data_IF_550979172304
#
_entry.id   IF_550979172304
#
_cell.length_a   1.000
_cell.length_b   1.000
_cell.length_c   1.000
_cell.angle_alpha   90.00
_cell.angle_beta   90.00
_cell.angle_gamma   90.00
#
_symmetry.space_group_name_H-M   'P 1'
#
loop_
_entity.id
_entity.type
_entity.pdbx_description
1 polymer ?
#
# COMPACT_ATOMS: atom_id res chain seq x y z
N UNK A 1 4.55 -5.69 -0.07
CA UNK A 1 4.03 -3.95 0.40
C UNK A 1 2.50 -4.88 0.06
N UNK A 2 1.81 -5.60 -0.34
CA UNK A 2 0.22 -5.92 -0.34
C UNK A 2 -0.08 -6.67 1.42
N UNK A 3 0.95 -7.24 1.94
CA UNK A 3 0.64 -7.64 3.51
C UNK A 3 0.41 -6.65 4.73
N UNK A 4 1.82 -5.72 4.28
CA UNK A 4 1.26 -4.50 5.64
C UNK A 4 0.33 -3.68 5.35
N UNK A 5 -0.41 -3.57 4.22
CA UNK A 5 -1.34 -2.44 3.73
C UNK A 5 -2.79 -3.16 4.32
N UNK A 6 -2.73 -4.30 4.09
CA UNK A 6 -3.85 -5.31 4.99
C UNK A 6 -3.75 -5.39 6.77
N UNK A 7 -2.42 -5.30 7.45
CA UNK A 7 -2.68 -5.10 8.69
C UNK A 7 -2.57 -4.45 8.84
N UNK A 8 -2.33 -3.10 8.54
CA UNK A 8 -2.70 -1.71 8.74
C UNK A 8 -3.61 -1.40 8.76
N UNK A 9 -4.63 -1.41 7.89
CA UNK A 9 -6.15 -1.55 8.08
C UNK A 9 -7.26 -1.99 8.94
N UNK A 10 -6.57 -3.46 8.84
CA UNK A 10 -7.19 -4.12 9.56
C UNK A 10 -6.88 -3.82 11.36
N UNK A 11 -5.69 -3.71 11.78
CA UNK A 11 -5.61 -2.96 13.03
C UNK A 11 -6.37 -1.32 13.53
N UNK A 12 -5.81 -0.53 11.92
CA UNK A 12 -6.92 0.83 12.47
C UNK A 12 -8.51 0.40 12.82
N UNK A 13 -9.20 -0.96 11.68
CA UNK A 13 -10.53 -0.65 11.50
C UNK A 13 -10.73 -1.46 13.10
N UNK A 14 -10.16 -2.48 13.59
CA UNK A 14 -10.00 -3.16 15.11
C UNK A 14 -10.17 -2.11 15.95
N UNK A 15 -8.86 -0.76 16.28
CA UNK A 15 -9.17 -0.31 17.31
C UNK A 15 -10.33 0.66 17.10
N UNK A 16 -10.63 1.08 15.88
CA UNK A 16 -11.84 1.56 15.75
C UNK A 16 -13.04 1.17 16.17
N UNK A 17 -13.57 0.12 15.74
CA UNK A 17 -14.73 -0.71 16.17
C UNK A 17 -14.56 -1.25 17.71
N UNK A 18 -13.36 -1.17 18.40
CA UNK A 18 -13.76 -1.67 19.60
C UNK A 18 -14.17 -0.27 20.39
N UNK A 19 -13.58 0.47 20.31
CA UNK A 19 -14.00 2.07 20.57
C UNK A 19 -15.58 2.40 20.13
N UNK A 20 -15.95 1.75 19.56
CA UNK A 20 -17.63 1.84 18.97
C UNK A 20 -18.09 0.68 19.70
N UNK A 21 -17.63 -0.34 20.30
CA UNK A 21 -18.54 -0.81 21.40
C UNK A 21 -18.59 -0.91 22.60
N UNK A 22 -17.75 0.11 23.54
CA UNK A 22 -17.59 0.57 24.18
C UNK A 22 -19.13 1.84 24.45
N UNK A 23 -18.97 3.02 23.03
CA UNK A 23 -19.86 3.64 23.18
C UNK A 23 -21.32 3.31 22.70
N UNK A 24 -21.75 1.93 22.83
CA UNK A 24 -23.57 1.54 23.00
C UNK A 24 -24.20 2.16 24.07
N UNK A 25 -23.20 2.17 25.87
CA UNK A 25 -24.18 2.62 26.17
C UNK A 25 -23.99 3.56 26.79
N UNK A 26 -25.34 4.08 25.74
CA UNK A 26 -26.10 5.83 25.52
C UNK A 26 -26.78 6.44 26.49
N UNK A 27 -26.45 6.07 27.58
CA UNK A 27 -27.42 6.71 29.24
C UNK A 27 -26.14 7.95 29.36
N UNK A 28 -24.61 7.24 29.16
CA UNK A 28 -23.31 8.15 29.53
C UNK A 28 -22.79 8.68 28.50
N UNK A 29 -23.25 9.45 27.62
CA UNK A 29 -22.86 10.90 26.62
C UNK A 29 -21.69 11.55 27.82
N UNK A 30 -20.74 12.10 27.06
CA UNK A 30 -19.85 13.19 28.08
C UNK A 30 -20.87 14.36 28.30
N UNK A 31 -21.20 14.72 27.06
CA UNK A 31 -22.50 15.65 26.73
C UNK A 31 -23.73 15.74 27.48
N UNK A 32 -24.36 14.65 27.64
CA UNK A 32 -25.75 13.95 28.93
C UNK A 32 -25.10 14.40 30.56
N UNK A 33 -23.68 13.90 30.65
CA UNK A 33 -23.35 14.10 32.17
C UNK A 33 -23.30 15.79 32.64
N UNK A 34 -22.67 16.34 31.47
CA UNK A 34 -22.89 17.61 31.62
C UNK A 34 -23.82 18.77 31.45
N UNK A 35 -24.94 17.99 31.05
CA UNK A 35 -26.04 18.99 30.80
C UNK A 35 -27.19 18.59 32.10
N UNK A 36 -27.60 17.05 32.62
CA UNK A 36 -28.01 17.55 33.92
C UNK A 36 -27.90 18.34 35.30
N UNK A 37 -26.36 18.73 35.50
CA UNK A 37 -25.76 19.40 36.14
C UNK A 37 -25.91 20.67 36.44
N UNK A 38 -26.02 20.80 34.67
CA UNK A 38 -26.49 22.83 34.37
C UNK A 38 -27.91 22.50 34.76
N UNK A 39 -28.43 21.54 34.33
CA UNK A 39 -30.01 22.14 34.43
C UNK A 39 -30.67 22.25 35.95
N UNK A 40 -30.04 21.16 36.53
CA UNK A 40 -29.90 21.30 38.30
C UNK A 40 -29.74 22.66 39.22
N UNK A 41 -28.23 23.49 38.32
CA UNK A 41 -27.75 24.64 38.65
C UNK A 41 -29.37 25.88 38.18
N UNK A 42 -29.25 25.82 37.13
CA UNK A 42 -30.69 26.96 37.14
C UNK A 42 -31.69 26.46 37.66
N UNK A 43 -32.22 25.29 38.29
CA UNK A 43 -33.29 24.64 38.76
C UNK A 43 -33.42 25.16 40.20
N UNK A 44 -31.50 25.35 40.87
CA UNK A 44 -31.20 25.46 41.94
C UNK A 44 -31.06 27.02 42.23
N UNK A 45 -30.59 28.15 41.69
CA UNK A 45 -31.06 29.48 41.04
C UNK A 45 -32.62 29.82 41.11
N UNK A 46 -33.20 29.39 40.28
CA UNK A 46 -34.99 29.60 40.63
C UNK A 46 -35.65 29.40 41.79
N UNK A 47 -35.30 27.67 42.38
CA UNK A 47 -35.39 27.27 43.55
C UNK A 47 -35.28 28.80 44.76
N UNK A 48 -34.24 28.89 44.95
CA UNK A 48 -33.62 30.19 45.38
C UNK A 48 -33.98 31.44 45.40
N UNK A 49 -34.52 31.69 44.04
CA UNK A 49 -35.13 33.19 44.29
C UNK A 49 -36.72 32.82 44.62
N UNK A 50 -37.25 31.95 44.99
CA UNK A 50 -38.82 31.71 45.68
C UNK A 50 -38.19 31.74 47.50
N UNK A 51 -37.32 31.56 47.79
CA UNK A 51 -36.83 31.49 49.12
C UNK A 51 -36.13 33.02 49.74
N UNK A 52 -35.31 33.30 48.95
CA UNK A 52 -34.56 35.31 49.31
C UNK A 52 -33.57 35.04 48.24
N UNK A 53 -33.69 36.55 47.66
CA UNK A 53 -33.12 37.38 46.84
C UNK A 53 -31.47 37.10 46.95
N UNK A 54 -31.33 37.38 48.93
CA UNK A 54 -29.63 37.49 49.16
C UNK A 54 -28.94 35.87 48.77
N UNK A 55 -29.94 35.01 48.84
CA UNK A 55 -29.32 33.76 48.82
C UNK A 55 -29.03 33.58 47.20
N UNK A 56 -29.68 34.42 46.46
CA UNK A 56 -29.34 33.96 44.78
C UNK A 56 -28.18 35.17 44.43
N UNK A 57 -27.88 36.19 44.94
CA UNK A 57 -26.85 36.65 44.77
C UNK A 57 -25.22 35.92 44.92
N UNK A 58 -25.84 35.14 46.48
CA UNK A 58 -24.22 34.27 47.12
C UNK A 58 -24.10 33.30 46.22
N UNK A 59 -24.93 32.34 45.79
CA UNK A 59 -24.77 31.33 44.67
C UNK A 59 -24.53 31.66 43.91
N UNK A 60 -24.93 33.32 42.86
CA UNK A 60 -23.93 33.54 41.67
C UNK A 60 -22.60 34.02 42.10
N UNK A 61 -22.11 34.29 42.60
CA UNK A 61 -21.07 34.72 43.11
C UNK A 61 -19.97 33.61 43.73
N UNK A 62 -20.64 32.08 43.83
CA UNK A 62 -19.98 30.98 44.14
C UNK A 62 -19.76 30.25 42.53
N UNK A 63 -20.83 30.44 41.53
CA UNK A 63 -20.62 29.94 40.47
C UNK A 63 -19.24 30.54 39.87
N UNK A 64 -19.29 32.26 40.13
CA UNK A 64 -18.05 32.68 39.22
C UNK A 64 -16.61 32.20 39.77
N UNK A 65 -16.58 32.51 41.10
CA UNK A 65 -15.85 31.66 42.02
C UNK A 65 -14.87 30.44 41.36
N UNK A 66 -15.55 29.21 41.40
CA UNK A 66 -15.72 28.27 40.98
C UNK A 66 -15.10 28.01 39.54
N UNK A 67 -16.29 28.35 38.63
CA UNK A 67 -15.85 28.54 37.54
C UNK A 67 -14.24 28.92 37.08
N UNK A 68 -13.78 29.85 37.76
CA UNK A 68 -12.44 30.55 37.28
C UNK A 68 -11.70 29.39 37.80
N UNK A 69 -12.13 28.69 39.63
CA UNK A 69 -11.05 28.08 39.47
C UNK A 69 -10.95 26.92 39.40
N UNK A 70 -12.07 26.31 38.90
CA UNK A 70 -12.29 24.98 37.75
C UNK A 70 -10.97 25.13 36.54
N UNK A 71 -11.07 26.31 36.02
CA UNK A 71 -10.12 26.17 34.87
C UNK A 71 -8.52 26.72 35.11
N UNK A 72 -8.66 27.33 36.28
CA UNK A 72 -7.19 27.38 36.74
C UNK A 72 -6.68 26.46 38.00
N UNK A 73 -7.57 25.56 38.62
CA UNK A 73 -7.00 24.87 39.24
C UNK A 73 -7.60 23.41 39.33
N UNK A 74 -8.05 23.21 38.65
CA UNK A 74 -9.01 21.73 38.27
C UNK A 74 -9.90 21.18 39.71
N UNK A 75 -9.99 20.21 39.91
CA UNK A 75 -10.39 19.53 40.98
C UNK A 75 -10.36 20.02 42.22
N UNK A 76 -9.16 20.12 42.64
CA UNK A 76 -8.73 21.11 44.17
C UNK A 76 -9.05 22.35 44.21
N UNK A 77 -9.46 23.23 42.78
CA UNK A 77 -10.25 24.59 43.11
C UNK A 77 -11.45 24.78 43.48
N UNK A 78 -12.47 23.60 43.16
CA UNK A 78 -13.81 23.48 43.75
C UNK A 78 -13.83 22.95 44.89
N UNK A 79 -12.67 22.28 45.40
CA UNK A 79 -12.98 22.00 47.18
C UNK A 79 -12.51 22.78 48.10
N UNK A 80 -11.54 23.75 47.41
CA UNK A 80 -11.02 24.65 48.37
C UNK A 80 -12.54 26.02 48.31
N UNK A 81 -12.58 26.29 47.31
CA UNK A 81 -13.51 27.58 47.27
C UNK A 81 -15.33 27.02 47.94
N UNK A 82 -15.83 25.28 47.84
CA UNK A 82 -16.62 25.25 48.15
C UNK A 82 -16.91 25.33 50.08
N UNK A 83 -15.46 24.48 50.32
CA UNK A 83 -14.54 25.27 51.76
C UNK A 83 -15.33 26.09 52.52
N UNK A 84 -15.03 27.50 51.94
CA UNK A 84 -15.05 28.77 52.35
C UNK A 84 -16.71 29.45 52.12
N UNK A 85 -16.96 28.66 50.72
CA UNK A 85 -18.19 29.15 50.81
C UNK A 85 -19.51 28.62 51.97
N UNK A 86 -19.30 26.87 52.14
CA UNK A 86 -19.78 26.64 53.25
C UNK A 86 -19.63 27.36 54.95
N UNK A 87 -18.66 27.77 54.96
CA UNK A 87 -18.01 28.49 56.17
C UNK A 87 -18.36 29.82 56.04
N UNK A 88 -18.95 30.61 55.09
CA UNK A 88 -19.54 31.97 55.07
C UNK A 88 -21.03 31.91 54.94
N UNK A 89 -21.49 30.61 54.78
CA UNK A 89 -23.41 30.31 54.37
C UNK A 89 -23.47 30.19 56.04
N UNK A 90 -22.25 29.07 56.91
CA UNK A 90 -22.88 29.16 58.37
C UNK A 90 -23.08 30.51 59.18
N UNK A 91 -22.16 30.76 59.17
CA UNK A 91 -22.16 32.66 59.42
C UNK A 91 -22.77 33.41 59.36
N UNK A 92 -23.57 33.24 58.30
CA UNK A 92 -24.38 34.60 58.06
C UNK A 92 -26.43 33.74 57.59
N UNK A 93 -26.48 33.00 57.63
CA UNK A 93 -27.82 32.30 57.28
C UNK A 93 -28.34 31.15 58.24
N UNK A 94 -27.30 31.18 59.33
CA UNK A 94 -27.91 29.70 60.31
C UNK A 94 -29.07 30.36 61.58
N UNK A 95 -29.42 31.32 61.76
CA UNK A 95 -30.10 31.70 62.56
C UNK A 95 -31.63 31.83 62.38
N UNK A 96 -32.65 31.84 60.82
CA UNK A 96 -33.42 31.75 60.49
C UNK A 96 -33.78 30.14 60.23
N UNK A 97 -35.88 30.40 60.27
CA UNK A 97 -36.42 28.73 60.58
C UNK A 97 -36.78 28.53 58.88
N UNK A 98 -35.87 28.79 58.19
CA UNK A 98 -35.85 28.47 56.77
C UNK A 98 -34.70 27.77 56.73
N UNK A 99 -33.27 27.99 57.38
CA UNK A 99 -32.05 27.43 57.36
C UNK A 99 -31.83 26.17 56.99
N UNK A 100 -32.89 25.25 56.95
CA UNK A 100 -33.28 23.76 57.03
C UNK A 100 -33.19 23.38 55.38
N UNK A 101 -34.24 24.29 54.13
CA UNK A 101 -34.68 24.60 53.16
C UNK A 101 -33.32 25.08 52.37
N UNK A 102 -32.64 25.93 53.07
CA UNK A 102 -31.49 27.08 52.10
C UNK A 102 -30.46 26.01 52.42
N UNK A 103 -29.74 25.09 53.67
CA UNK A 103 -28.82 23.91 53.34
C UNK A 103 -29.26 22.92 52.25
N UNK A 104 -30.13 22.77 52.36
CA UNK A 104 -30.66 21.50 51.55
C UNK A 104 -30.40 22.01 50.07
N UNK A 105 -30.73 23.36 49.40
CA UNK A 105 -30.30 24.53 48.30
C UNK A 105 -28.79 24.52 48.03
N UNK A 106 -28.54 24.88 48.77
CA UNK A 106 -26.86 24.99 48.91
C UNK A 106 -25.92 23.94 48.80
N UNK A 107 -26.60 22.41 49.44
CA UNK A 107 -25.70 21.38 49.35
C UNK A 107 -26.03 20.97 48.08
N UNK A 108 -26.86 20.93 47.77
CA UNK A 108 -27.37 20.27 46.09
C UNK A 108 -27.00 21.02 44.92
N UNK A 109 -26.24 22.53 45.16
CA UNK A 109 -25.63 23.45 44.11
C UNK A 109 -24.32 23.22 44.44
N UNK A 110 -23.76 22.72 45.30
CA UNK A 110 -22.55 22.36 45.79
C UNK A 110 -21.79 21.03 45.01
N UNK A 111 -23.36 20.40 45.45
CA UNK A 111 -22.84 18.60 44.76
C UNK A 111 -22.72 18.82 43.23
N UNK A 112 -23.71 19.67 42.65
CA UNK A 112 -24.42 19.35 41.38
C UNK A 112 -23.57 20.46 40.44
N UNK A 113 -22.42 20.90 41.08
CA UNK A 113 -21.51 21.78 40.53
C UNK A 113 -19.90 21.01 40.52
N UNK A 114 -20.09 19.88 41.38
CA UNK A 114 -19.02 18.87 41.64
C UNK A 114 -19.00 17.63 40.38
N UNK A 115 -20.61 17.82 40.34
CA UNK A 115 -20.40 16.77 39.06
C UNK A 115 -19.86 17.24 37.74
N UNK A 116 -20.17 18.89 37.61
CA UNK A 116 -19.66 19.49 35.73
C UNK A 116 -18.47 19.46 36.13
N UNK A 117 -17.56 20.10 36.96
CA UNK A 117 -16.15 20.16 37.53
C UNK A 117 -15.57 18.71 36.95
N UNK A 118 -16.18 17.52 37.32
CA UNK A 118 -15.68 16.31 37.62
C UNK A 118 -15.58 16.38 35.60
N UNK A 119 -16.86 16.03 35.08
CA UNK A 119 -17.37 15.94 33.86
C UNK A 119 -16.21 16.96 32.76
N UNK A 120 -16.03 18.04 33.08
CA UNK A 120 -15.49 18.84 32.61
C UNK A 120 -14.10 18.70 32.41
N UNK A 121 -13.41 17.92 33.71
CA UNK A 121 -11.86 17.49 33.89
C UNK A 121 -11.79 15.84 32.80
N UNK A 122 -12.51 15.12 33.14
CA UNK A 122 -12.64 14.12 32.61
C UNK A 122 -12.49 13.90 30.72
N UNK A 123 -13.77 15.12 30.66
CA UNK A 123 -13.14 15.87 29.03
C UNK A 123 -12.24 16.25 28.57
N UNK A 124 -11.37 17.29 29.47
CA UNK A 124 -10.25 17.44 29.30
C UNK A 124 -9.23 16.54 28.96
N UNK A 125 -9.21 16.10 29.80
CA UNK A 125 -8.31 14.62 29.86
C UNK A 125 -8.18 13.89 28.69
N UNK A 126 -9.54 13.27 27.98
CA UNK A 126 -9.92 12.57 27.05
C UNK A 126 -9.32 13.71 25.85
N UNK A 127 -9.46 14.48 25.44
CA UNK A 127 -9.33 15.43 24.67
C UNK A 127 -7.56 15.60 24.37
N UNK A 128 -6.84 15.59 25.65
CA UNK A 128 -5.33 15.69 25.81
C UNK A 128 -4.47 14.01 25.11
N UNK A 129 -5.62 12.86 25.85
CA UNK A 129 -5.54 11.77 25.19
C UNK A 129 -5.36 11.65 24.16
N UNK A 130 -6.51 11.97 23.20
CA UNK A 130 -6.70 12.25 22.10
C UNK A 130 -5.97 12.82 20.75
N UNK A 131 -5.22 14.01 21.47
CA UNK A 131 -5.16 14.91 21.02
C UNK A 131 -3.15 14.03 20.63
N UNK A 132 -2.77 13.63 21.80
CA UNK A 132 -1.22 13.35 21.71
C UNK A 132 -1.31 11.37 21.12
N UNK A 133 -2.42 11.13 20.99
CA UNK A 133 -2.61 9.72 19.68
C UNK A 133 -2.73 10.36 18.41
N UNK A 134 -3.21 11.57 18.12
CA UNK A 134 -3.28 12.57 16.98
C UNK A 134 -1.60 12.89 16.31
N UNK A 135 -1.20 13.00 17.64
CA UNK A 135 0.49 14.06 17.22
C UNK A 135 1.38 12.37 17.13
N UNK A 136 1.12 11.48 17.82
CA UNK A 136 1.90 10.41 17.11
C UNK A 136 1.79 9.71 16.01
N UNK A 137 0.19 9.84 15.65
CA UNK A 137 0.33 9.26 14.66
C UNK A 137 0.86 9.97 13.63
N UNK A 138 0.50 11.41 13.39
CA UNK A 138 0.82 12.12 12.26
C UNK A 138 2.61 11.77 12.43
N UNK A 139 2.98 11.83 13.48
CA UNK A 139 4.68 12.06 13.07
C UNK A 139 5.46 10.19 12.57
N UNK A 140 4.48 8.84 12.61
CA UNK A 140 4.89 8.07 12.35
C UNK A 140 4.16 7.79 10.33
N UNK A 141 3.05 8.85 10.45
CA UNK A 141 3.00 8.98 9.15
C UNK A 141 4.13 10.12 8.60
N UNK A 142 4.19 10.76 9.10
CA UNK A 142 5.33 11.52 8.52
C UNK A 142 7.01 11.14 8.10
N UNK A 143 7.28 10.40 9.16
CA UNK A 143 8.50 9.13 8.63
C UNK A 143 7.79 7.82 7.80
N UNK A 144 6.66 7.43 7.41
CA UNK A 144 6.46 6.42 6.56
C UNK A 144 6.93 6.81 5.16
N UNK A 145 5.95 8.37 5.45
CA UNK A 145 6.47 9.36 4.31
C UNK A 145 7.71 9.55 3.55
N UNK A 146 7.97 10.23 4.50
CA UNK A 146 9.70 10.10 4.32
C UNK A 146 10.53 9.00 4.02
N UNK A 147 10.89 8.05 4.17
CA UNK A 147 10.81 6.79 3.61
C UNK A 147 10.32 6.19 2.29
N UNK A 148 9.39 6.54 2.21
CA UNK A 148 8.62 6.04 0.84
C UNK A 148 9.39 6.70 -0.25
N UNK A 149 9.42 8.50 -0.27
CA UNK A 149 10.05 9.69 -0.71
C UNK A 149 11.70 9.45 -0.68
N UNK A 150 12.12 8.42 -0.33
CA UNK A 150 13.33 8.21 -0.11
C UNK A 150 14.01 6.56 -1.17
N UNK A 151 13.52 5.59 -1.22
CA UNK A 151 12.62 5.03 -1.76
C UNK A 151 12.74 4.61 -3.06
N UNK A 152 12.05 6.21 -3.51
CA UNK A 152 11.35 5.98 -4.65
C UNK A 152 12.68 7.07 -5.73
N UNK A 153 13.26 7.86 -4.66
CA UNK A 153 14.63 8.44 -5.08
C UNK A 153 15.55 7.58 -5.80
N UNK A 154 15.87 6.47 -4.45
CA UNK A 154 16.85 5.30 -4.85
C UNK A 154 16.71 4.83 -6.09
N UNK A 155 15.25 4.21 -6.12
CA UNK A 155 14.67 3.52 -7.21
C UNK A 155 14.84 4.21 -8.80
N UNK A 156 14.58 5.37 -8.80
CA UNK A 156 14.81 6.76 -9.89
C UNK A 156 16.67 6.30 -10.50
N UNK A 157 17.29 7.12 -8.95
CA UNK A 157 18.74 6.79 -9.28
C UNK A 157 19.08 5.74 -10.13
N UNK A 158 18.97 4.33 -9.64
CA UNK A 158 18.99 2.72 -9.39
C UNK A 158 18.96 2.72 -11.64
N UNK A 159 17.61 3.59 -11.71
CA UNK A 159 17.29 2.87 -13.12
C UNK A 159 17.80 3.96 -13.75
N UNK A 160 18.25 5.09 -13.70
CA UNK A 160 18.86 5.98 -14.57
C UNK A 160 20.65 5.49 -14.67
N UNK A 161 21.35 5.03 -13.75
CA UNK A 161 22.41 4.28 -13.71
C UNK A 161 22.07 2.87 -14.53
N UNK A 162 21.13 2.14 -14.65
CA UNK A 162 20.71 0.79 -15.29
C UNK A 162 20.71 1.29 -16.97
N UNK A 163 19.63 2.06 -17.00
CA UNK A 163 19.88 2.98 -18.34
C UNK A 163 21.11 3.48 -18.91
N UNK A 164 21.80 4.29 -18.35
CA UNK A 164 23.32 4.65 -18.69
C UNK A 164 23.78 3.33 -19.26
N UNK A 165 24.04 2.29 -18.26
CA UNK A 165 24.94 1.30 -18.58
C UNK A 165 24.60 0.26 -19.50
N UNK A 166 23.03 0.26 -20.02
CA UNK A 166 22.48 -0.30 -21.46
C UNK A 166 22.23 0.66 -22.63
N UNK A 167 22.63 1.58 -22.57
CA UNK A 167 23.35 2.68 -23.65
C UNK A 167 24.82 2.47 -24.03
N UNK A 168 25.76 2.04 -22.91
CA UNK A 168 26.92 1.91 -23.14
C UNK A 168 27.11 0.90 -23.62
N UNK A 169 26.31 -0.19 -23.02
CA UNK A 169 26.50 -1.75 -23.23
C UNK A 169 26.03 -1.58 -25.25
N UNK A 170 24.95 -0.80 -25.42
CA UNK A 170 24.72 -0.89 -26.99
C UNK A 170 25.96 -0.39 -27.73
N UNK A 171 26.39 0.66 -27.92
CA UNK A 171 27.37 1.08 -27.96
C UNK A 171 28.56 0.27 -28.62
N UNK A 172 28.88 -0.40 -27.25
CA UNK A 172 29.86 -1.39 -27.52
C UNK A 172 29.93 -2.39 -28.38
N UNK A 173 28.38 -2.98 -28.40
CA UNK A 173 28.11 -4.02 -29.16
C UNK A 173 27.85 -3.53 -30.69
N UNK A 174 27.76 -2.63 -30.55
CA UNK A 174 27.61 -1.96 -32.55
C UNK A 174 28.83 -1.69 -32.98
N UNK A 175 29.93 -1.27 -31.63
CA UNK A 175 31.54 -1.20 -32.25
C UNK A 175 31.31 -3.10 -32.77
N UNK A 176 31.20 -3.95 -31.74
CA UNK A 176 31.73 -5.10 -32.57
C UNK A 176 31.13 -5.69 -33.26
N UNK A 177 30.04 -5.25 -33.67
CA UNK A 177 29.33 -5.66 -34.58
C UNK A 177 29.79 -4.93 -36.33
N UNK A 178 30.60 -3.65 -35.95
CA UNK A 178 31.34 -3.51 -37.34
C UNK A 178 32.63 -4.25 -37.38
N UNK A 179 33.28 -4.03 -36.24
CA UNK A 179 34.85 -4.84 -35.98
C UNK A 179 34.61 -6.30 -37.04
N UNK A 180 33.37 -7.17 -36.47
CA UNK A 180 33.05 -8.10 -37.22
C UNK A 180 33.08 -8.25 -38.54
N UNK A 181 32.03 -7.21 -39.10
CA UNK A 181 31.54 -6.87 -40.67
C UNK A 181 33.24 -6.72 -41.31
N UNK A 182 33.96 -5.70 -40.83
CA UNK A 182 35.47 -5.49 -41.35
C UNK A 182 36.50 -6.80 -41.42
N UNK A 183 36.29 -7.76 -40.22
CA UNK A 183 37.02 -8.46 -40.42
C UNK A 183 36.79 -9.73 -41.31
N UNK A 184 35.21 -10.04 -41.54
CA UNK A 184 34.55 -11.21 -42.40
C UNK A 184 35.11 -10.36 -43.60
N UNK A 185 34.96 -8.83 -44.13
CA UNK A 185 35.64 -8.74 -45.19
C UNK A 185 37.04 -8.46 -45.70
N UNK A 186 37.72 -8.96 -44.66
CA UNK A 186 38.81 -9.07 -45.03
C UNK A 186 39.26 -10.41 -45.20
N UNK A 187 38.39 -11.04 -44.77
CA UNK A 187 38.55 -12.75 -44.73
C UNK A 187 37.78 -12.74 -45.91
N UNK A 188 36.90 -12.46 -46.78
CA UNK A 188 36.49 -12.49 -48.12
C UNK A 188 37.76 -12.22 -48.86
N UNK A 189 38.10 -11.24 -48.51
CA UNK A 189 39.23 -11.01 -49.56
C UNK A 189 40.45 -11.60 -49.66
N UNK A 190 40.95 -11.93 -48.30
CA UNK A 190 42.15 -13.12 -48.34
C UNK A 190 41.68 -14.14 -48.73
N UNK A 191 40.59 -14.81 -48.81
CA UNK A 191 39.93 -15.91 -49.78
C UNK A 191 39.87 -16.08 -51.31
N UNK A 192 39.67 -14.87 -51.73
CA UNK A 192 39.81 -14.51 -53.37
C UNK A 192 41.00 -14.32 -53.92
N UNK A 193 42.18 -13.48 -52.91
CA UNK A 193 43.59 -13.49 -53.27
C UNK A 193 44.47 -14.97 -52.71
N UNK A 194 43.84 -15.48 -52.48
CA UNK A 194 43.98 -16.98 -51.85
C UNK A 194 43.97 -18.11 -53.57
N UNK A 195 42.50 -17.74 -53.88
CA UNK A 195 42.15 -18.30 -54.93
C UNK A 195 43.14 -17.75 -56.37
N UNK A 196 43.35 -16.60 -56.43
CA UNK A 196 44.03 -16.03 -57.48
C UNK A 196 45.46 -16.69 -57.58
N UNK A 197 46.44 -16.56 -56.39
CA UNK A 197 47.35 -17.38 -55.81
C UNK A 197 47.61 -18.75 -56.62
N UNK A 198 46.76 -19.14 -56.66
CA UNK A 198 46.17 -20.90 -56.81
C UNK A 198 46.25 -21.31 -58.20
N UNK A 199 45.34 -20.10 -58.80
CA UNK A 199 45.25 -20.18 -60.36
C UNK A 199 46.68 -19.55 -60.85
N UNK A 200 47.12 -18.70 -60.30
CA UNK A 200 48.62 -18.61 -60.99
C UNK A 200 49.64 -19.84 -60.64
N UNK A 201 49.62 -20.18 -59.79
CA UNK A 201 50.53 -21.57 -59.10
C UNK A 201 49.78 -22.37 -60.41
N UNK A 202 48.86 -23.01 -61.21
CA UNK A 202 48.47 -23.83 -61.79
C UNK A 202 48.60 -23.30 -62.95
N UNK A 203 48.29 -22.08 -63.35
CA UNK A 203 48.77 -21.85 -64.94
C UNK A 203 50.44 -21.54 -65.05
N UNK A 204 51.38 -21.70 -64.14
CA UNK A 204 52.34 -21.86 -63.98
C UNK A 204 53.05 -23.10 -64.20
N UNK A 205 51.89 -24.01 -63.35
CA UNK A 205 52.48 -25.78 -63.46
C UNK A 205 52.30 -26.37 -65.36
N UNK A 206 51.22 -25.75 -66.01
CA UNK A 206 51.06 -25.80 -67.01
C UNK A 206 52.40 -25.13 -67.95
N UNK A 207 52.97 -24.18 -67.84
CA UNK A 207 53.97 -23.67 -68.28
C UNK A 207 54.99 -24.37 -68.34
N UNK A 208 55.13 -24.45 -66.89
CA UNK A 208 56.40 -25.79 -67.14
C UNK A 208 56.35 -26.74 -67.34
N UNK A 209 55.25 -27.54 -67.50
CA UNK A 209 55.18 -28.76 -68.18
C UNK A 209 54.83 -28.64 -69.53
N UNK A 210 54.43 -27.69 -70.48
CA UNK A 210 54.64 -27.53 -71.80
C UNK A 210 56.35 -27.10 -72.24
N UNK A 211 56.97 -26.55 -70.95
CA UNK A 211 58.13 -25.97 -71.49
C UNK A 211 59.78 -27.42 -71.25
N UNK A 212 58.75 -28.44 -70.27
CA UNK A 212 59.18 -29.70 -69.96
C UNK A 212 59.25 -30.62 -71.52
N UNK A 213 58.11 -30.78 -71.70
CA UNK A 213 57.59 -31.65 -72.56
C UNK A 213 58.72 -30.73 -73.89
N UNK A 214 58.29 -29.17 -73.90
CA UNK A 214 59.63 -29.16 -75.05
C UNK A 214 61.17 -29.33 -75.15
N UNK A 215 61.32 -29.20 -73.88
CA UNK A 215 62.70 -29.89 -73.36
C UNK A 215 63.10 -30.78 -73.85
N UNK A 216 61.97 -32.14 -73.39
CA UNK A 216 61.91 -33.44 -74.01
C UNK A 216 61.75 -33.76 -75.31
N UNK A 217 61.28 -33.27 -75.89
CA UNK A 217 61.10 -33.11 -76.84
C UNK A 217 62.75 -32.50 -78.44
N UNK A 218 62.88 -31.61 -77.38
CA UNK A 218 64.31 -30.69 -77.89
C UNK A 218 65.82 -32.13 -77.80
N UNK A 219 65.86 -32.27 -76.62
CA UNK A 219 66.27 -33.43 -76.03
C UNK A 219 66.33 -35.09 -76.94
N UNK A 220 65.35 -35.59 -76.98
CA UNK A 220 64.92 -36.79 -77.44
C UNK A 220 65.07 -36.59 -78.84
N UNK A 221 64.54 -35.77 -79.78
CA UNK A 221 65.04 -35.39 -81.11
C UNK A 221 66.01 -35.22 -81.66
N UNK A 222 67.18 -35.50 -81.24
CA UNK A 222 68.60 -34.93 -81.83
C UNK A 222 69.45 -35.88 -81.58
N UNK A 223 69.74 -36.91 -81.90
CA UNK A 223 70.01 -37.97 -81.58
C UNK A 223 72.10 -38.05 -81.40
N UNK A 224 72.25 -36.62 -81.99
CA UNK A 224 73.75 -36.59 -82.63
C UNK A 224 74.24 -35.07 -81.89
N UNK A 225 74.16 -34.95 -80.74
CA UNK A 225 75.34 -33.45 -80.44
C UNK A 225 75.19 -34.01 -78.81
N UNK A 226 76.60 -34.30 -78.05
CA UNK A 226 76.94 -34.56 -77.56
C UNK A 226 77.43 -32.64 -76.57
N UNK A 227 77.01 -32.38 -75.38
CA UNK A 227 77.31 -31.36 -75.09
C UNK A 227 78.24 -31.30 -73.57
N UNK A 228 78.95 -32.54 -73.39
CA UNK A 228 79.28 -32.35 -71.62
C UNK A 228 81.28 -32.69 -72.37
N UNK A 229 81.89 -31.74 -72.72
CA UNK A 229 83.07 -31.88 -72.75
C UNK A 229 84.62 -31.57 -71.89
N UNK A 230 83.94 -31.68 -70.47
CA UNK A 230 84.84 -30.83 -69.57
C UNK A 230 85.00 -31.91 -68.51
N UNK A 231 84.79 -32.85 -68.84
CA UNK A 231 85.94 -34.05 -68.05
C UNK A 231 86.59 -34.53 -68.59
N UNK A 232 87.94 -33.82 -68.36
CA UNK A 232 89.16 -33.86 -69.13
C UNK A 232 90.31 -33.25 -67.80
N UNK A 233 90.78 -34.27 -66.96
CA UNK A 233 92.02 -33.93 -65.95
C UNK A 233 92.92 -33.28 -66.56
N UNK A 234 93.40 -32.03 -65.94
CA UNK A 234 95.13 -31.52 -66.64
C UNK A 234 95.46 -30.52 -65.54
N UNK A 235 96.52 -31.27 -64.31
CA UNK A 235 97.26 -30.86 -63.84
C UNK A 235 97.33 -29.46 -62.75
N UNK A 236 97.48 -30.21 -61.68
CA UNK A 236 98.37 -28.59 -60.16
C UNK A 236 99.46 -27.98 -60.97
N UNK A 237 99.11 -27.04 -61.04
CA UNK A 237 100.76 -25.92 -60.77
C UNK A 237 100.26 -24.12 -61.31
N UNK A 238 100.73 -23.61 -60.11
CA UNK A 238 100.63 -22.16 -59.99
C UNK A 238 99.08 -21.67 -60.06
N UNK A 239 98.70 -21.91 -58.34
CA UNK A 239 98.10 -20.56 -57.97
C UNK A 239 97.78 -20.70 -56.20
N UNK A 240 98.95 -20.08 -56.06
CA UNK A 240 99.44 -20.00 -54.44
C UNK A 240 99.24 -18.54 -53.69
N UNK A 241 98.48 -17.28 -55.08
CA UNK A 241 98.57 -16.04 -55.31
C UNK A 241 97.24 -15.78 -55.20
N UNK A 242 96.29 -16.19 -55.68
CA UNK A 242 94.57 -15.72 -55.33
C UNK A 242 94.13 -16.96 -54.33
N UNK A 243 94.22 -17.48 -53.79
CA UNK A 243 93.57 -17.99 -52.39
C UNK A 243 93.18 -16.86 -51.28
N UNK A 244 93.97 -15.89 -51.33
CA UNK A 244 93.60 -14.84 -50.47
C UNK A 244 92.13 -13.92 -50.94
N UNK A 245 91.59 -13.93 -51.73
CA UNK A 245 90.72 -13.23 -53.05
C UNK A 245 89.27 -14.37 -52.71
N UNK A 246 89.76 -15.65 -52.84
CA UNK A 246 88.45 -16.43 -52.67
C UNK A 246 88.23 -16.62 -51.36
N UNK A 247 89.10 -16.69 -50.31
CA UNK A 247 88.65 -17.00 -49.18
C UNK A 247 88.11 -15.80 -48.24
N UNK A 248 88.63 -14.37 -48.96
CA UNK A 248 87.76 -12.95 -48.47
C UNK A 248 86.32 -13.37 -48.81
N UNK A 249 86.01 -13.58 -50.46
CA UNK A 249 84.55 -13.84 -50.96
C UNK A 249 84.11 -14.75 -50.11
N UNK A 250 84.46 -15.88 -49.65
CA UNK A 250 83.46 -16.78 -48.81
C UNK A 250 83.27 -16.72 -47.35
N UNK A 251 84.45 -16.13 -46.46
CA UNK A 251 83.91 -14.88 -45.56
C UNK A 251 82.74 -13.91 -45.34
N UNK A 252 83.15 -12.96 -46.53
CA UNK A 252 81.69 -12.35 -46.63
C UNK A 252 80.55 -12.82 -46.83
N UNK A 253 80.09 -13.86 -47.55
CA UNK A 253 79.13 -14.72 -47.99
C UNK A 253 78.68 -15.25 -46.53
N UNK A 254 79.75 -15.75 -46.06
CA UNK A 254 79.19 -16.12 -44.71
C UNK A 254 78.68 -15.60 -43.48
N UNK A 255 79.11 -13.97 -43.71
CA UNK A 255 78.71 -13.06 -43.10
C UNK A 255 77.43 -12.29 -43.29
N UNK A 256 77.16 -12.51 -44.95
CA UNK A 256 76.09 -12.54 -45.18
C UNK A 256 75.01 -13.17 -44.74
N UNK A 257 74.80 -14.32 -44.76
CA UNK A 257 74.32 -15.58 -44.54
C UNK A 257 73.93 -15.78 -42.99
N UNK A 258 75.33 -15.09 -42.27
CA UNK A 258 74.71 -14.99 -40.76
C UNK A 258 73.93 -13.93 -40.62
N UNK A 259 74.37 -12.93 -40.93
CA UNK A 259 73.28 -12.07 -40.93
C UNK A 259 71.88 -12.02 -41.04
N UNK A 260 71.45 -12.21 -42.16
CA UNK A 260 70.42 -13.31 -42.64
C UNK A 260 69.75 -14.19 -41.81
N UNK A 261 70.57 -14.70 -40.86
CA UNK A 261 70.08 -16.21 -40.35
C UNK A 261 69.43 -15.69 -38.92
N UNK A 262 70.20 -14.44 -38.73
CA UNK A 262 69.63 -13.63 -37.32
C UNK A 262 68.67 -12.71 -37.25
N UNK A 263 68.20 -12.18 -38.69
CA UNK A 263 67.11 -11.92 -39.12
C UNK A 263 66.08 -12.56 -39.28
N UNK A 264 66.17 -13.97 -39.67
CA UNK A 264 64.84 -15.22 -39.16
C UNK A 264 64.96 -15.24 -38.19
N UNK A 265 65.72 -15.64 -37.42
CA UNK A 265 65.55 -15.89 -35.93
C UNK A 265 64.59 -14.68 -35.04
N UNK A 266 65.36 -13.19 -35.39
CA UNK A 266 64.35 -12.37 -34.88
C UNK A 266 62.90 -12.40 -35.09
N UNK A 267 62.39 -12.39 -37.15
CA UNK A 267 61.62 -12.71 -36.78
C UNK A 267 60.64 -13.99 -36.22
N UNK A 268 60.86 -15.17 -36.41
CA UNK A 268 60.67 -16.28 -35.67
C UNK A 268 60.12 -16.05 -34.04
N UNK A 269 60.88 -15.15 -33.61
CA UNK A 269 60.65 -14.57 -32.09
C UNK A 269 59.54 -14.07 -32.38
N UNK A 270 59.36 -12.91 -33.30
CA UNK A 270 58.00 -12.08 -32.98
C UNK A 270 57.05 -13.17 -33.57
N UNK A 271 57.01 -13.81 -34.78
CA UNK A 271 55.98 -15.38 -34.96
C UNK A 271 55.60 -15.65 -33.26
N UNK A 272 56.48 -16.50 -32.86
CA UNK A 272 56.32 -17.02 -31.50
C UNK A 272 55.36 -15.91 -30.40
N UNK A 273 56.07 -14.96 -30.44
CA UNK A 273 54.84 -13.86 -29.30
C UNK A 273 53.76 -13.71 -29.79
N UNK A 274 53.39 -13.51 -31.03
CA UNK A 274 52.36 -13.01 -31.81
C UNK A 274 51.01 -14.17 -31.36
N UNK A 275 51.75 -15.56 -32.05
CA UNK A 275 50.72 -17.20 -31.17
C UNK A 275 50.50 -16.87 -30.23
N UNK A 276 51.44 -16.87 -29.28
CA UNK A 276 51.31 -16.81 -27.53
C UNK A 276 49.84 -15.84 -27.41
N UNK A 277 50.16 -14.46 -27.68
CA UNK A 277 48.85 -13.63 -27.48
C UNK A 277 47.59 -13.37 -28.01
N UNK A 278 48.10 -14.56 -29.24
CA UNK A 278 46.89 -15.17 -29.73
C UNK A 278 45.77 -16.36 -29.20
N UNK A 279 46.59 -17.20 -28.66
CA UNK A 279 46.25 -18.09 -28.46
C UNK A 279 45.76 -17.81 -26.33
N UNK A 280 46.15 -16.89 -26.15
CA UNK A 280 45.87 -16.22 -24.54
C UNK A 280 44.32 -15.40 -25.38
N UNK A 281 44.33 -14.34 -26.30
CA UNK A 281 42.82 -13.68 -26.80
C UNK A 281 41.96 -14.75 -26.72
N UNK A 282 42.36 -16.02 -27.65
CA UNK A 282 41.46 -17.26 -27.82
C UNK A 282 40.55 -17.51 -26.29
N UNK A 283 41.39 -18.04 -25.44
CA UNK A 283 40.73 -18.52 -24.38
C UNK A 283 40.31 -17.73 -23.28
N UNK A 284 40.71 -16.17 -23.45
CA UNK A 284 39.76 -15.16 -22.98
C UNK A 284 38.46 -15.25 -23.73
N UNK A 285 38.08 -15.73 -25.08
CA UNK A 285 37.00 -15.35 -25.74
C UNK A 285 36.40 -16.29 -25.40
N UNK A 286 37.19 -17.89 -25.22
CA UNK A 286 36.51 -18.91 -24.89
C UNK A 286 35.56 -19.07 -23.38
N UNK A 287 36.22 -18.26 -22.46
CA UNK A 287 35.23 -17.99 -20.97
C UNK A 287 34.70 -16.74 -21.06
N UNK A 288 34.42 -15.98 -21.71
CA UNK A 288 33.49 -15.50 -22.02
C UNK A 288 32.21 -15.82 -22.67
N UNK A 289 32.44 -16.42 -23.74
CA UNK A 289 31.50 -17.48 -24.61
C UNK A 289 31.16 -18.14 -23.46
N UNK A 290 31.34 -19.20 -22.57
CA UNK A 290 30.96 -19.71 -21.47
C UNK A 290 29.95 -19.18 -20.34
N UNK A 291 30.63 -17.73 -20.17
CA UNK A 291 29.37 -16.79 -19.38
C UNK A 291 28.32 -16.31 -19.74
N UNK A 292 28.58 -16.33 -21.35
CA UNK A 292 27.12 -15.53 -21.88
C UNK A 292 26.31 -16.99 -21.73
N UNK A 293 26.62 -18.16 -21.65
CA UNK A 293 26.08 -19.15 -22.08
C UNK A 293 25.24 -19.88 -20.54
N UNK A 294 25.60 -19.39 -19.29
CA UNK A 294 25.23 -19.10 -18.00
C UNK A 294 24.35 -18.53 -17.86
N UNK A 295 24.86 -17.17 -18.53
CA UNK A 295 24.32 -15.95 -18.04
C UNK A 295 22.44 -16.53 -18.91
N UNK A 296 22.39 -17.25 -20.03
CA UNK A 296 21.48 -17.44 -21.10
C UNK A 296 20.40 -18.30 -20.38
N UNK A 297 21.26 -19.36 -19.45
CA UNK A 297 20.49 -20.41 -18.86
C UNK A 297 19.87 -19.95 -17.62
N UNK A 298 20.63 -18.86 -16.91
CA UNK A 298 19.75 -18.46 -15.92
C UNK A 298 19.02 -17.26 -16.37
N UNK A 299 18.56 -16.72 -17.44
CA UNK A 299 17.29 -15.71 -18.17
C UNK A 299 16.38 -16.69 -18.59
N UNK A 300 16.75 -18.13 -18.92
CA UNK A 300 15.08 -19.14 -19.51
C UNK A 300 14.66 -19.28 -18.30
N UNK A 301 15.81 -19.71 -16.94
CA UNK A 301 15.10 -20.11 -15.50
C UNK A 301 14.14 -19.17 -15.07
N UNK A 302 14.97 -18.14 -15.05
CA UNK A 302 13.73 -16.64 -14.39
C UNK A 302 12.50 -16.46 -15.37
N UNK A 303 12.93 -16.76 -16.82
CA UNK A 303 11.13 -16.60 -17.30
C UNK A 303 10.31 -17.70 -17.37
N UNK A 304 10.72 -19.12 -16.94
CA UNK A 304 9.75 -19.86 -16.72
C UNK A 304 9.35 -19.83 -15.48
N UNK A 305 10.33 -19.26 -14.15
CA UNK A 305 9.37 -18.75 -12.84
C UNK A 305 8.47 -17.46 -12.80
N UNK A 306 8.47 -16.79 -13.75
CA UNK A 306 8.01 -15.58 -14.59
C UNK A 306 6.43 -16.28 -14.70
N UNK A 307 6.50 -16.84 -15.90
CA UNK A 307 5.36 -17.21 -16.75
C UNK A 307 4.21 -18.48 -15.38
N UNK A 308 5.20 -18.77 -14.81
CA UNK A 308 4.87 -19.54 -13.34
C UNK A 308 3.86 -18.54 -12.83
N UNK A 309 4.50 -17.39 -12.04
CA UNK A 309 3.79 -16.83 -11.47
C UNK A 309 2.71 -16.06 -12.07
N UNK A 310 2.53 -15.67 -13.14
CA UNK A 310 1.77 -15.12 -14.11
C UNK A 310 0.26 -15.72 -14.18
N UNK A 311 0.51 -16.99 -14.66
CA UNK A 311 -0.12 -17.90 -14.00
C UNK A 311 -0.78 -18.68 -13.09
N UNK A 312 -0.30 -18.24 -11.83
CA UNK A 312 -0.61 -17.94 -10.50
C UNK A 312 -1.47 -17.00 -10.46
N UNK A 313 -1.12 -15.49 -10.84
CA UNK A 313 -2.08 -14.13 -10.90
C UNK A 313 -3.29 -14.71 -11.71
N UNK A 314 -3.36 -15.08 -12.66
CA UNK A 314 -4.64 -14.90 -13.43
C UNK A 314 -5.57 -16.20 -12.69
N UNK A 315 -4.81 -17.20 -12.36
CA UNK A 315 -5.59 -18.04 -11.08
C UNK A 315 -6.12 -17.56 -9.88
N UNK A 316 -5.52 -16.19 -9.04
CA UNK A 316 -6.10 -15.43 -8.10
C UNK A 316 -7.34 -14.39 -8.34
N UNK A 317 -6.85 -13.80 -9.48
CA UNK A 317 -7.93 -12.72 -10.17
C UNK A 317 -9.33 -13.74 -10.80
N UNK A 318 -8.78 -14.65 -11.16
CA UNK A 318 -10.10 -15.35 -11.48
C UNK A 318 -11.07 -15.71 -10.19
N UNK A 319 -10.42 -16.14 -9.12
CA UNK A 319 -11.19 -16.90 -7.85
C UNK A 319 -12.01 -15.45 -7.02
N UNK A 320 -10.65 -14.19 -7.35
CA UNK A 320 -11.53 -12.65 -6.86
C UNK A 320 -12.71 -12.20 -7.50
N UNK A 321 -12.58 -12.72 -8.69
CA UNK A 321 -13.70 -11.99 -9.45
C UNK A 321 -15.71 -13.09 -9.09
N UNK A 322 -14.65 -14.77 -9.12
CA UNK A 322 -15.96 -15.32 -8.62
C UNK A 322 -16.68 -14.69 -6.87
N UNK A 323 -15.67 -14.61 -6.46
CA UNK A 323 -16.15 -14.30 -4.97
C UNK A 323 -16.76 -12.91 -5.03
N UNK A 324 -16.38 -11.76 -5.50
CA UNK A 324 -16.82 -10.83 -5.88
C UNK A 324 -18.28 -10.69 -6.27
N UNK A 325 -18.92 -11.61 -7.11
CA UNK A 325 -19.82 -11.90 -8.05
C UNK A 325 -20.73 -12.53 -7.05
N UNK A 326 -20.30 -13.39 -6.19
CA UNK A 326 -21.57 -14.73 -5.37
C UNK A 326 -21.62 -13.23 -4.21
N UNK A 327 -21.22 -12.19 -3.64
CA UNK A 327 -21.43 -11.60 -2.82
C UNK A 327 -22.22 -10.48 -2.85
N UNK A 328 -22.12 -9.96 -4.34
CA UNK A 328 -22.75 -8.94 -4.48
C UNK A 328 -24.44 -9.53 -4.92
N UNK A 329 -24.46 -10.77 -5.34
CA UNK A 329 -25.76 -11.49 -5.55
C UNK A 329 -26.26 -11.92 -4.45
N UNK A 330 -25.46 -11.91 -3.17
CA UNK A 330 -26.30 -12.49 -1.77
C UNK A 330 -26.87 -10.86 -1.39
N UNK A 331 -25.86 -9.40 -1.00
CA UNK A 331 -26.37 -8.25 -1.16
C UNK A 331 -27.62 -7.64 -1.77
N UNK A 332 -27.68 -8.23 -3.30
CA UNK A 332 -29.21 -7.79 -4.11
C UNK A 332 -30.30 -8.57 -3.55
N UNK A 333 -29.87 -9.56 -2.94
CA UNK A 333 -30.96 -10.90 -2.90
C UNK A 333 -31.72 -10.08 -1.25
N UNK A 334 -30.67 -9.89 -0.35
CA UNK A 334 -30.63 -9.30 1.33
C UNK A 334 -31.77 -8.05 0.94
N UNK A 335 -31.16 -7.20 -0.52
CA UNK A 335 -31.79 -5.75 -0.27
C UNK A 335 -33.08 -5.61 -0.52
N UNK A 336 -33.50 -6.33 -1.70
CA UNK A 336 -34.83 -6.74 -2.05
C UNK A 336 -35.76 -7.60 -1.09
N UNK A 337 -35.21 -8.35 0.05
CA UNK A 337 -35.99 -9.10 0.86
C UNK A 337 -36.69 -7.99 1.98
N UNK A 338 -35.66 -7.03 2.62
CA UNK A 338 -35.43 -5.74 3.29
C UNK A 338 -36.81 -5.04 2.67
N UNK A 339 -36.42 -4.53 1.19
CA UNK A 339 -37.46 -3.63 0.53
C UNK A 339 -39.05 -4.14 0.74
N UNK A 340 -39.48 -5.58 0.28
CA UNK A 340 -40.56 -6.07 0.49
C UNK A 340 -41.29 -6.04 2.04
N UNK A 341 -40.42 -6.54 3.25
CA UNK A 341 -41.07 -6.62 4.21
C UNK A 341 -41.17 -5.13 4.72
N UNK A 342 -40.34 -3.91 4.12
CA UNK A 342 -40.47 -2.54 4.01
C UNK A 342 -42.50 -2.78 4.04
N UNK A 343 -42.38 -2.50 2.85
CA UNK A 343 -43.65 -2.56 2.38
C UNK A 343 -44.87 -2.81 2.59
N UNK A 344 -44.45 -4.47 3.04
CA UNK A 344 -45.42 -5.03 3.82
C UNK A 344 -45.71 -4.37 5.12
N UNK A 345 -44.98 -3.84 5.90
CA UNK A 345 -45.13 -2.98 7.31
C UNK A 345 -45.34 -2.14 7.01
N UNK A 346 -45.87 -1.03 5.47
CA UNK A 346 -46.02 -0.03 5.65
C UNK A 346 -47.79 0.29 5.19
N UNK A 347 -47.76 -0.96 4.85
CA UNK A 347 -49.62 -1.61 4.13
C UNK A 347 -50.21 -2.49 5.76
N UNK A 348 -49.49 -2.68 6.36
CA UNK A 348 -50.32 -3.55 7.80
C UNK A 348 -50.02 -1.97 8.84
N UNK A 349 -49.48 -0.85 8.78
CA UNK A 349 -49.62 0.45 9.52
C UNK A 349 -50.72 1.17 8.58
N UNK A 350 -51.33 1.47 7.78
CA UNK A 350 -51.83 1.92 7.05
C UNK A 350 -53.61 1.11 7.48
N UNK A 351 -53.43 -0.18 6.92
CA UNK A 351 -54.59 -0.89 7.42
C UNK A 351 -55.41 -0.64 9.44
N UNK A 352 -54.23 -0.60 10.08
CA UNK A 352 -54.43 -0.48 11.44
C UNK A 352 -54.61 0.90 11.66
N UNK A 353 -54.10 1.75 10.92
CA UNK A 353 -54.27 3.43 11.27
C UNK A 353 -55.90 3.66 11.02
N UNK A 354 -56.39 3.18 9.65
CA UNK A 354 -57.80 3.09 9.28
C UNK A 354 -58.74 2.74 10.13
N UNK A 355 -58.04 1.59 10.71
CA UNK A 355 -59.28 0.68 12.10
C UNK A 355 -59.53 1.34 12.91
N UNK A 356 -57.93 2.41 13.63
CA UNK A 356 -58.31 3.10 14.87
C UNK A 356 -59.35 4.13 14.54
N UNK A 357 -59.33 4.76 13.36
CA UNK A 357 -60.18 5.72 12.68
C UNK A 357 -61.48 5.54 12.80
N UNK A 358 -61.34 4.45 12.33
CA UNK A 358 -63.00 3.24 12.13
C UNK A 358 -63.85 3.42 13.70
N UNK A 359 -62.57 2.80 14.89
CA UNK A 359 -63.04 2.75 16.31
C UNK A 359 -63.10 4.44 16.91
N UNK A 360 -62.45 5.02 16.36
CA UNK A 360 -62.68 6.43 16.78
C UNK A 360 -64.13 6.67 16.52
N UNK A 361 -64.79 6.72 15.45
CA UNK A 361 -66.25 7.36 14.97
C UNK A 361 -66.96 6.30 15.84
N UNK A 362 -66.91 5.03 15.98
CA UNK A 362 -67.53 4.51 16.54
C UNK A 362 -68.12 4.86 18.31
N UNK A 363 -66.76 5.23 18.55
CA UNK A 363 -66.71 5.66 20.14
C UNK A 363 -67.13 7.18 20.05
N UNK A 364 -66.95 7.68 18.91
CA UNK A 364 -68.04 9.22 19.32
C UNK A 364 -69.54 8.59 18.96
N UNK A 365 -69.64 7.91 18.16
CA UNK A 365 -71.17 7.75 18.05
C UNK A 365 -71.57 6.73 19.01
N UNK A 366 -70.68 6.54 19.99
CA UNK A 366 -71.93 5.92 21.23
C UNK A 366 -71.61 6.78 22.50
N UNK A 367 -70.72 7.80 22.59
CA UNK A 367 -70.88 8.77 23.70
C UNK A 367 -71.80 9.80 22.55
N UNK A 368 -71.98 9.95 21.95
CA UNK A 368 -73.36 10.82 21.62
C UNK A 368 -74.27 10.05 22.17
N UNK A 369 -74.59 8.73 21.59
CA UNK A 369 -76.02 8.16 21.52
C UNK A 369 -76.18 7.87 22.78
N UNK A 370 -74.71 7.91 24.01
CA UNK A 370 -74.98 8.40 25.62
C UNK A 370 -75.45 9.73 25.79
N UNK A 371 -74.69 10.71 25.38
CA UNK A 371 -75.29 12.15 25.28
C UNK A 371 -76.62 12.17 25.23
N UNK A 372 -77.06 11.37 24.84
CA UNK A 372 -78.77 11.99 24.49
C UNK A 372 -79.42 11.19 24.90
N UNK A 373 -79.19 10.13 25.69
CA UNK A 373 -79.95 9.54 26.43
C UNK A 373 -80.04 9.61 27.45
N UNK A 374 -78.94 10.51 27.69
CA UNK A 374 -78.49 11.46 29.65
C UNK A 374 -79.28 12.84 29.32
N UNK A 375 -79.22 13.55 28.44
CA UNK A 375 -80.72 14.25 27.95
C UNK A 375 -82.02 13.44 28.36
N UNK A 376 -82.26 12.62 27.31
CA UNK A 376 -83.39 12.03 27.62
C UNK A 376 -83.70 11.70 29.15
N UNK A 377 -83.11 10.97 30.03
CA UNK A 377 -83.00 10.65 31.00
C UNK A 377 -83.15 11.91 31.74
N UNK A 378 -82.44 12.99 31.92
CA UNK A 378 -82.68 14.49 32.77
C UNK A 378 -83.93 15.16 32.69
N UNK A 379 -84.58 14.75 31.08
CA UNK A 379 -85.85 15.12 30.89
C UNK A 379 -86.83 14.21 31.33
N UNK A 380 -86.60 13.08 32.11
CA UNK A 380 -87.09 12.10 32.89
C UNK A 380 -86.86 11.94 34.32
N UNK A 381 -86.77 12.71 34.93
CA UNK A 381 -86.31 12.90 36.45
C UNK A 381 -87.47 11.36 37.41
N UNK A 382 -86.47 10.65 37.00
CA UNK A 382 -86.06 9.47 38.44
C UNK A 382 -85.55 7.96 38.42
N UNK A 383 -84.76 8.50 39.41
CA UNK A 383 -83.65 7.46 40.12
C UNK A 383 -82.44 6.82 39.23
N UNK A 384 -81.57 7.20 39.72
CA UNK A 384 -80.23 6.52 38.90
C UNK A 384 -79.91 4.82 39.48
N UNK A 385 -79.86 4.05 38.79
CA UNK A 385 -79.25 2.53 38.62
C UNK A 385 -77.91 2.69 38.71
N UNK A 386 -77.55 1.55 39.73
CA UNK A 386 -75.26 2.01 39.71
C UNK A 386 -75.03 0.23 38.73
N UNK A 387 -75.78 -0.13 37.87
CA UNK A 387 -75.57 -0.92 37.01
C UNK A 387 -74.66 -0.09 35.98
N UNK A 388 -74.92 1.41 35.73
CA UNK A 388 -73.95 1.70 34.14
C UNK A 388 -72.78 2.39 35.07
N UNK A 389 -72.46 2.31 36.12
CA UNK A 389 -71.00 2.57 36.88
C UNK A 389 -70.35 1.53 36.65
N UNK A 390 -70.98 0.79 36.83
CA UNK A 390 -70.07 -0.76 36.67
C UNK A 390 -69.34 -1.50 35.77
N UNK A 391 -70.19 -0.72 34.25
CA UNK A 391 -69.93 -1.19 32.80
C UNK A 391 -68.73 -0.45 32.58
N UNK A 392 -69.01 1.46 32.96
CA UNK A 392 -67.76 2.18 32.27
C UNK A 392 -66.36 1.81 33.44
N UNK A 393 -66.67 1.38 34.36
CA UNK A 393 -65.12 0.66 35.13
C UNK A 393 -64.57 -0.50 34.54
N UNK A 394 -65.45 -1.43 33.98
CA UNK A 394 -64.87 -2.34 33.27
C UNK A 394 -64.61 -2.06 31.69
N UNK A 395 -64.88 -0.93 31.13
CA UNK A 395 -63.89 -0.79 30.14
C UNK A 395 -63.47 0.43 29.93
N UNK A 396 -62.99 0.76 31.34
CA UNK A 396 -61.84 1.37 31.55
C UNK A 396 -60.37 0.47 31.87
N UNK A 397 -60.80 -0.37 32.55
CA UNK A 397 -59.99 -1.52 32.79
C UNK A 397 -59.39 -2.52 31.44
N UNK A 398 -60.68 -2.22 30.51
CA UNK A 398 -60.23 -3.01 29.19
C UNK A 398 -58.72 -2.02 28.34
N UNK A 399 -59.40 -0.64 28.52
CA UNK A 399 -58.63 0.43 27.69
C UNK A 399 -56.78 0.22 28.44
N UNK A 400 -56.82 0.29 29.74
CA UNK A 400 -55.80 0.39 30.22
C UNK A 400 -54.76 -0.76 29.81
N UNK A 401 -55.67 -2.27 29.81
CA UNK A 401 -54.77 -3.15 29.06
C UNK A 401 -54.33 -3.43 28.18
N UNK A 402 -54.91 -2.48 27.20
CA UNK A 402 -54.77 -2.67 25.33
C UNK A 402 -53.04 -1.26 25.32
N UNK A 403 -53.51 -0.38 26.42
CA UNK A 403 -52.30 0.30 26.45
C UNK A 403 -50.95 -0.21 26.71
N UNK A 404 -51.23 -1.32 28.03
CA UNK A 404 -49.70 -2.00 28.30
C UNK A 404 -49.56 -3.07 27.23
N UNK A 405 -50.55 -3.26 26.85
CA UNK A 405 -49.92 -4.87 25.65
C UNK A 405 -49.14 -3.82 24.35
N UNK A 406 -49.62 -2.63 23.69
CA UNK A 406 -48.80 -1.69 23.09
C UNK A 406 -47.54 -1.46 23.26
N UNK A 407 -47.16 -0.73 25.04
CA UNK A 407 -46.10 -0.72 25.63
C UNK A 407 -45.04 -1.77 25.00
N UNK A 408 -45.68 -3.25 25.57
CA UNK A 408 -44.86 -4.31 25.44
C UNK A 408 -44.57 -4.58 24.01
N UNK A 409 -45.25 -4.31 22.94
CA UNK A 409 -44.95 -4.28 22.01
C UNK A 409 -43.68 -3.69 20.93
N UNK A 410 -43.78 -2.05 21.36
CA UNK A 410 -43.42 -1.22 21.41
C UNK A 410 -41.48 -1.67 21.73
N UNK A 411 -41.87 -1.64 22.77
CA UNK A 411 -40.62 -2.40 23.13
C UNK A 411 -39.70 -3.64 22.85
N UNK A 412 -40.74 -4.74 22.30
CA UNK A 412 -40.44 -5.59 21.62
C UNK A 412 -39.94 -5.55 20.16
N UNK A 413 -40.12 -4.51 19.64
CA UNK A 413 -39.95 -3.76 18.42
C UNK A 413 -38.87 -3.24 18.76
N UNK A 414 -38.21 -2.31 19.56
CA UNK A 414 -36.85 -1.45 20.07
C UNK A 414 -35.76 -2.72 20.08
N UNK A 415 -36.50 -3.84 21.04
CA UNK A 415 -35.35 -4.92 20.87
C UNK A 415 -34.85 -5.58 19.93
N UNK A 416 -36.14 -5.69 18.74
CA UNK A 416 -35.66 -6.20 16.93
C UNK A 416 -34.87 -5.53 16.46
N UNK A 417 -34.82 -4.42 16.72
CA UNK A 417 -34.23 -3.41 16.28
C UNK A 417 -32.78 -3.23 16.64
N UNK A 418 -32.08 -3.08 17.72
CA UNK A 418 -30.95 -3.04 18.03
C UNK A 418 -30.13 -4.35 18.42
N UNK A 419 -30.45 -5.68 17.26
CA UNK A 419 -30.04 -6.79 17.66
C UNK A 419 -29.04 -6.68 15.67
#
# INVERSE_FOLDING_TARGET
MLVFNKCLYHKIYRGLAQGCIIAKDRLFSPESVCLFPIGLLFGGLACASLVDLTLVCFLTLFSVFVLAASICGRLWGWGVISCIFIFVYYEYFSIDSSALWSLGLVSSFVLSWGICTLGISLISEERTKKKHQYDRLSEEYAEVQASYDQAVRDKAIACEFLEKRTQSLESDLEKYRALLQESCKKQENMALDFQILADQKNSWLEDYALLHNEYVRLVAGDETTSVFSWVSRKDMSSTIQKQGEATHSWIHILQEKDAKLASLEGDLQKERSLRENLENECLSLHSRVQESKDLQLRFDALQSLLEKKDGELEKLQEKLHEYLSSEKALLDAQDKSYKTKYLQLKEQFGAKAEALVEARKELFLVRENYLTLQRQEENSLSFIDMSDIEIIEKLLEYVENLEEEITSLEELVSHTLSR
#
